data_IF_972787298138
#
_entry.id   IF_972787298138
#
_cell.length_a   1.000
_cell.length_b   1.000
_cell.length_c   1.000
_cell.angle_alpha   90.00
_cell.angle_beta   90.00
_cell.angle_gamma   90.00
#
_symmetry.space_group_name_H-M   'P 1'
#
loop_
_entity.id
_entity.type
_entity.pdbx_description
1 polymer ?
#
# COMPACT_ATOMS: atom_id res chain seq x y z
N UNK A 1 28.32 -30.95 -32.49
CA UNK A 1 28.70 -29.96 -33.07
C UNK A 1 27.46 -28.97 -33.26
N UNK A 2 27.74 -27.84 -32.69
CA UNK A 2 26.82 -26.62 -32.32
C UNK A 2 26.48 -25.60 -33.78
N UNK A 3 25.13 -25.84 -33.40
CA UNK A 3 24.92 -24.12 -33.95
C UNK A 3 24.17 -23.71 -33.65
N UNK A 4 24.25 -22.07 -33.13
CA UNK A 4 23.28 -21.08 -32.91
C UNK A 4 22.06 -20.84 -34.09
N UNK A 5 20.88 -20.13 -33.68
CA UNK A 5 20.34 -18.98 -34.73
C UNK A 5 19.88 -17.91 -33.93
N UNK A 6 20.36 -17.20 -34.32
CA UNK A 6 19.76 -15.57 -33.44
C UNK A 6 18.68 -14.78 -33.85
N UNK A 7 18.37 -14.13 -32.80
CA UNK A 7 16.89 -13.32 -32.93
C UNK A 7 17.86 -11.97 -32.94
N UNK A 8 17.03 -11.41 -34.01
CA UNK A 8 17.23 -9.66 -34.19
C UNK A 8 15.78 -9.69 -33.57
N UNK A 9 15.35 -8.89 -32.96
CA UNK A 9 13.86 -7.83 -32.66
C UNK A 9 14.76 -6.53 -32.60
N UNK A 10 14.30 -5.52 -33.64
CA UNK A 10 14.42 -4.10 -33.54
C UNK A 10 13.62 -4.12 -32.40
N UNK A 11 14.18 -2.77 -31.66
CA UNK A 11 13.20 -1.93 -30.56
C UNK A 11 12.97 -0.43 -30.98
N UNK A 12 12.00 0.07 -31.56
CA UNK A 12 11.38 1.39 -31.57
C UNK A 12 11.30 2.24 -30.07
N UNK A 13 11.86 3.12 -29.82
CA UNK A 13 11.86 3.45 -29.05
C UNK A 13 10.71 4.78 -28.90
N UNK A 14 9.61 4.37 -27.82
CA UNK A 14 8.60 5.73 -28.43
C UNK A 14 9.20 6.80 -26.70
N UNK A 15 9.14 7.38 -26.93
CA UNK A 15 9.58 8.77 -26.10
C UNK A 15 8.08 9.55 -25.58
N UNK A 16 7.89 8.56 -24.55
CA UNK A 16 6.34 9.08 -23.35
C UNK A 16 7.28 10.67 -23.10
N UNK A 17 6.81 11.47 -22.90
CA UNK A 17 6.94 13.01 -22.43
C UNK A 17 6.34 12.99 -20.73
N UNK A 18 7.37 12.52 -20.07
CA UNK A 18 6.77 12.94 -18.82
C UNK A 18 6.87 14.26 -17.89
N UNK A 19 5.79 14.73 -17.55
CA UNK A 19 6.00 15.89 -16.89
C UNK A 19 4.63 15.49 -15.72
N UNK A 20 5.06 15.49 -14.41
CA UNK A 20 4.16 15.33 -13.38
C UNK A 20 5.36 15.27 -12.13
N UNK A 21 5.64 15.99 -11.25
CA UNK A 21 6.66 15.25 -10.10
C UNK A 21 7.70 14.27 -9.28
N UNK A 22 8.59 13.86 -9.60
CA UNK A 22 9.20 13.15 -8.12
C UNK A 22 8.94 14.00 -7.16
N UNK A 23 8.70 12.82 -6.45
CA UNK A 23 9.11 12.00 -5.44
C UNK A 23 10.06 10.88 -5.56
N UNK A 24 10.81 11.61 -6.08
CA UNK A 24 11.49 10.12 -5.59
C UNK A 24 12.45 9.97 -3.98
N UNK A 25 11.91 9.13 -3.54
CA UNK A 25 12.73 8.95 -2.31
C UNK A 25 13.97 8.53 -2.51
N UNK A 26 14.58 8.12 -1.76
CA UNK A 26 16.31 7.56 -1.72
C UNK A 26 16.19 6.30 -1.58
N UNK A 27 16.76 6.03 -2.15
CA UNK A 27 16.88 4.24 -2.39
C UNK A 27 17.52 3.63 -0.49
N UNK A 28 16.67 4.31 0.19
CA UNK A 28 17.04 4.16 1.62
C UNK A 28 15.83 2.95 2.23
N UNK A 29 16.72 1.79 3.04
CA UNK A 29 15.70 0.86 3.47
C UNK A 29 14.58 1.37 4.51
N UNK A 30 14.33 2.69 5.14
CA UNK A 30 13.53 3.01 5.72
C UNK A 30 12.61 3.25 5.08
N UNK A 31 12.12 3.65 3.84
CA UNK A 31 10.98 3.35 3.17
C UNK A 31 10.24 1.59 3.60
N UNK A 32 11.31 0.76 3.81
CA UNK A 32 10.83 -0.65 4.23
C UNK A 32 9.89 -0.74 5.55
N UNK A 33 10.02 0.25 6.55
CA UNK A 33 9.80 0.14 7.63
C UNK A 33 8.74 1.23 7.73
N UNK A 34 8.85 2.28 7.37
CA UNK A 34 8.04 3.77 7.85
C UNK A 34 6.72 3.28 6.61
N UNK A 35 5.84 3.33 7.13
CA UNK A 35 4.70 3.38 5.85
C UNK A 35 4.83 4.55 4.65
N UNK A 36 4.32 4.28 3.44
CA UNK A 36 4.47 5.43 2.57
C UNK A 36 3.33 6.96 3.30
N UNK A 37 4.09 7.50 2.08
CA UNK A 37 3.14 9.24 2.56
C UNK A 37 2.23 9.09 2.11
N UNK A 38 1.30 8.49 1.01
CA UNK A 38 0.50 7.85 0.39
C UNK A 38 0.09 6.44 0.06
N UNK A 39 -0.71 5.94 0.86
CA UNK A 39 -1.32 4.67 1.20
C UNK A 39 -1.96 4.03 -0.26
N UNK A 40 -1.88 5.24 -0.99
CA UNK A 40 -2.87 4.78 -2.29
C UNK A 40 -2.11 3.94 -3.49
N UNK A 41 -2.43 3.15 -4.54
CA UNK A 41 -1.80 2.40 -5.00
C UNK A 41 -2.38 2.53 -6.36
N UNK A 42 -1.61 2.56 -7.80
CA UNK A 42 -2.21 2.37 -9.38
C UNK A 42 -2.46 0.58 -10.01
N UNK A 43 -2.07 -0.31 -8.66
CA UNK A 43 -2.16 -1.59 -9.05
C UNK A 43 -3.36 -1.90 -9.53
N UNK A 44 -3.58 -2.61 -10.29
CA UNK A 44 -4.92 -3.62 -10.65
C UNK A 44 -5.01 -4.84 -9.74
N UNK A 45 -6.50 -5.12 -9.81
CA UNK A 45 -6.78 -6.63 -8.59
C UNK A 45 -5.96 -7.49 -9.46
N UNK A 46 -5.85 -8.25 -10.28
CA UNK A 46 -4.43 -9.12 -11.02
C UNK A 46 -3.50 -9.03 -10.12
N UNK A 47 -2.19 -7.45 -10.26
CA UNK A 47 -1.15 -7.10 -9.54
C UNK A 47 -1.51 -7.45 -8.10
N UNK A 48 -2.44 -6.72 -7.56
CA UNK A 48 -2.53 -7.08 -6.07
C UNK A 48 -2.68 -8.41 -5.53
N UNK A 49 -3.18 -9.25 -6.63
CA UNK A 49 -3.72 -10.93 -6.22
C UNK A 49 -2.07 -11.03 -6.42
N UNK A 50 -1.48 -10.84 -7.26
CA UNK A 50 -0.30 -11.54 -7.79
C UNK A 50 0.82 -11.38 -6.67
N UNK A 51 0.69 -10.11 -5.93
CA UNK A 51 1.41 -9.23 -4.73
C UNK A 51 1.50 -10.39 -3.24
N UNK A 52 -0.31 -10.21 -3.40
CA UNK A 52 -0.56 -11.15 -2.32
C UNK A 52 0.06 -12.50 -2.45
N UNK A 53 -0.20 -13.51 -3.21
CA UNK A 53 0.44 -14.52 -3.39
C UNK A 53 1.99 -14.68 -3.07
N UNK A 54 2.41 -13.68 -2.89
CA UNK A 54 3.90 -14.24 -2.33
C UNK A 54 4.65 -14.65 -1.22
N UNK A 55 4.64 -15.73 -0.67
CA UNK A 55 5.38 -16.01 0.29
C UNK A 55 6.51 -15.75 1.04
N UNK A 56 7.41 -14.44 1.48
CA UNK A 56 8.52 -14.18 1.93
C UNK A 56 9.47 -15.32 2.28
N UNK A 57 10.35 -15.61 1.48
CA UNK A 57 11.59 -16.77 1.86
C UNK A 57 12.48 -15.89 2.67
N UNK A 58 12.60 -14.71 2.47
CA UNK A 58 13.85 -14.12 3.56
C UNK A 58 13.83 -14.48 4.76
N UNK A 59 14.91 -14.98 5.42
CA UNK A 59 15.28 -15.72 7.16
C UNK A 59 15.25 -14.69 7.55
N UNK A 60 15.97 -13.36 7.56
CA UNK A 60 16.67 -12.50 8.22
C UNK A 60 16.14 -11.37 7.18
N UNK A 61 15.79 -9.87 7.51
CA UNK A 61 15.98 -8.12 6.69
C UNK A 61 17.17 -7.76 7.50
N UNK A 62 17.30 -6.86 5.98
CA UNK A 62 18.72 -5.83 6.48
C UNK A 62 18.07 -5.05 7.50
N UNK A 63 16.75 -4.99 8.12
CA UNK A 63 16.69 -3.98 9.00
C UNK A 63 15.60 -5.01 10.44
N UNK A 64 15.46 -4.08 11.39
CA UNK A 64 14.45 -4.74 12.28
C UNK A 64 13.29 -4.56 12.03
N UNK A 65 12.53 -5.53 12.00
CA UNK A 65 11.05 -5.46 11.92
C UNK A 65 10.25 -5.53 13.06
N UNK A 66 9.72 -4.07 13.13
CA UNK A 66 8.45 -4.70 13.83
C UNK A 66 7.45 -5.36 13.65
N UNK A 67 7.21 -5.76 14.57
CA UNK A 67 5.38 -6.73 14.87
C UNK A 67 4.35 -5.81 14.57
N UNK A 68 3.47 -6.09 13.40
CA UNK A 68 2.35 -5.24 13.63
C UNK A 68 1.09 -5.99 13.49
N UNK A 69 -0.13 -5.32 13.85
CA UNK A 69 -1.45 -6.03 13.82
C UNK A 69 -2.14 -5.04 12.83
N UNK A 70 -2.82 -5.98 11.49
CA UNK A 70 -3.43 -5.68 11.18
C UNK A 70 -4.87 -5.39 11.12
N UNK A 71 -5.99 -4.37 11.26
CA UNK A 71 -6.90 -4.30 11.30
C UNK A 71 -7.64 -3.76 10.14
N UNK A 72 -8.60 -4.37 9.73
CA UNK A 72 -9.63 -4.43 8.92
C UNK A 72 -11.23 -4.03 8.97
N UNK A 73 -11.62 -2.56 8.89
CA UNK A 73 -13.12 -2.15 9.19
C UNK A 73 -13.82 -2.49 8.07
N UNK A 74 -14.95 -3.82 8.26
CA UNK A 74 -16.26 -3.76 6.78
C UNK A 74 -17.33 -2.87 7.80
N UNK A 75 -17.43 -1.79 6.90
CA UNK A 75 -18.81 -0.83 7.38
C UNK A 75 -19.79 -0.63 6.35
N UNK A 76 -20.79 -0.06 6.04
CA UNK A 76 -21.87 0.62 5.39
C UNK A 76 -21.74 2.05 5.35
N UNK A 77 -21.34 2.34 6.33
CA UNK A 77 -21.19 4.15 6.02
C UNK A 77 -20.34 4.53 7.46
N UNK A 78 -20.38 5.69 8.56
CA UNK A 78 -20.21 5.73 9.73
C UNK A 78 -19.22 4.67 10.04
N UNK A 79 -17.79 4.75 10.54
CA UNK A 79 -17.19 3.34 11.52
C UNK A 79 -17.55 3.51 12.99
N UNK A 80 -18.57 1.95 13.15
CA UNK A 80 -18.89 2.38 14.56
C UNK A 80 -17.93 2.13 15.50
N UNK A 81 -18.35 2.63 16.91
CA UNK A 81 -17.48 2.74 17.69
C UNK A 81 -16.26 3.13 17.58
N UNK A 82 -15.93 4.38 16.66
CA UNK A 82 -14.32 4.99 16.36
C UNK A 82 -13.26 6.03 17.24
N UNK A 83 -14.53 6.54 18.47
CA UNK A 83 -14.30 6.98 19.54
C UNK A 83 -13.67 6.29 20.45
N UNK A 84 -13.97 4.58 20.62
CA UNK A 84 -13.46 3.82 21.75
C UNK A 84 -12.09 3.35 20.56
N UNK A 85 -12.25 2.89 19.46
CA UNK A 85 -11.06 2.14 18.94
C UNK A 85 -9.83 3.66 18.41
N UNK A 86 -10.29 5.25 18.78
CA UNK A 86 -9.12 5.77 18.98
C UNK A 86 -8.58 5.75 20.26
N UNK A 87 -9.32 5.65 21.35
CA UNK A 87 -8.48 5.96 22.43
C UNK A 87 -7.43 4.35 22.99
N UNK A 88 -8.19 3.07 22.35
CA UNK A 88 -7.45 2.02 22.09
C UNK A 88 -6.03 1.86 21.20
N UNK A 89 -6.49 2.69 20.09
CA UNK A 89 -5.29 2.96 19.31
C UNK A 89 -3.93 3.67 19.72
N UNK A 90 -4.38 4.34 20.48
CA UNK A 90 -3.85 6.04 21.11
C UNK A 90 -2.35 5.69 21.80
N UNK A 91 -1.19 6.08 21.64
CA UNK A 91 -0.19 5.32 22.06
C UNK A 91 0.82 4.14 21.21
N UNK A 92 0.00 3.39 20.46
CA UNK A 92 0.61 2.58 19.84
C UNK A 92 1.11 2.37 18.50
N UNK A 93 0.77 4.06 17.75
CA UNK A 93 1.51 4.46 16.65
C UNK A 93 3.27 3.29 16.17
N UNK A 94 3.06 2.96 15.27
CA UNK A 94 3.76 2.24 14.68
C UNK A 94 3.44 0.32 14.47
N UNK A 95 2.82 0.20 15.58
CA UNK A 95 2.55 -1.00 16.08
C UNK A 95 1.23 -2.10 15.59
N UNK A 96 0.75 -1.09 14.57
CA UNK A 96 -0.91 -1.87 13.54
C UNK A 96 -0.90 -0.90 12.41
N UNK A 97 -1.83 -1.20 11.67
CA UNK A 97 -2.41 -0.99 10.35
C UNK A 97 -3.38 -0.61 10.54
N UNK A 98 -4.30 -0.02 9.60
CA UNK A 98 -5.73 0.63 9.67
C UNK A 98 -6.38 0.60 8.14
N UNK A 99 -7.22 -0.61 8.07
CA UNK A 99 -7.83 -0.83 6.82
C UNK A 99 -9.39 -0.61 7.01
N UNK A 100 -10.07 0.53 5.90
CA UNK A 100 -11.24 0.80 6.28
C UNK A 100 -12.24 0.81 4.84
N UNK A 101 -13.26 -0.27 4.92
CA UNK A 101 -13.93 -0.44 3.72
C UNK A 101 -15.36 0.00 3.91
N UNK A 102 -15.72 0.72 3.37
CA UNK A 102 -16.92 1.48 3.46
C UNK A 102 -18.01 0.96 1.86
N UNK A 103 -19.34 1.37 2.00
CA UNK A 103 -20.27 1.50 0.53
C UNK A 103 -19.22 3.01 -0.38
N UNK A 104 -19.64 2.72 -1.53
CA UNK A 104 -18.66 3.82 -3.01
C UNK A 104 -19.36 5.01 -2.39
N UNK A 105 -20.04 4.88 -2.37
CA UNK A 105 -21.14 6.20 -1.74
C UNK A 105 -20.91 7.31 -0.87
N UNK A 106 -20.36 6.27 0.41
CA UNK A 106 -20.08 7.01 1.72
C UNK A 106 -18.64 7.43 1.95
N UNK A 107 -18.73 8.91 2.12
CA UNK A 107 -17.34 9.24 2.10
C UNK A 107 -16.54 9.96 3.49
N UNK A 108 -15.93 9.24 4.29
CA UNK A 108 -15.48 9.27 5.54
C UNK A 108 -14.62 10.50 5.49
N UNK A 109 -14.97 11.01 6.73
CA UNK A 109 -14.36 12.54 6.67
C UNK A 109 -14.01 12.58 8.60
N UNK A 110 -12.40 12.06 8.68
CA UNK A 110 -11.68 12.05 9.43
C UNK A 110 -10.99 12.72 9.88
N UNK A 111 -10.92 13.64 10.36
CA UNK A 111 -9.51 15.11 11.10
C UNK A 111 -8.08 13.95 10.69
N UNK A 112 -7.02 14.91 10.00
CA UNK A 112 -5.61 14.55 10.20
C UNK A 112 -5.24 14.14 11.62
N UNK A 113 -5.87 14.50 12.55
CA UNK A 113 -5.29 13.95 13.50
C UNK A 113 -5.96 12.30 13.69
N UNK A 114 -7.05 12.05 13.75
CA UNK A 114 -7.10 10.99 13.61
C UNK A 114 -6.75 9.55 12.94
N UNK A 115 -6.63 8.38 13.58
CA UNK A 115 -6.05 7.08 13.31
C UNK A 115 -6.30 6.92 12.26
N UNK A 116 -7.73 7.31 11.92
CA UNK A 116 -8.93 6.73 10.66
C UNK A 116 -8.47 8.15 8.86
N UNK A 117 -7.60 8.43 9.05
CA UNK A 117 -7.25 9.42 8.42
C UNK A 117 -6.76 8.92 7.85
N UNK A 118 -7.43 8.91 6.33
CA UNK A 118 -6.94 8.13 5.14
C UNK A 118 -6.84 6.63 4.89
N UNK A 119 -7.45 6.20 5.62
CA UNK A 119 -7.11 4.42 5.92
C UNK A 119 -8.65 3.93 4.67
N UNK A 120 -9.07 4.58 3.80
CA UNK A 120 -10.12 4.08 3.14
C UNK A 120 -9.90 2.99 2.22
N UNK A 121 -10.22 2.21 1.95
CA UNK A 121 -10.09 1.25 0.48
C UNK A 121 -11.52 2.05 -0.55
N UNK A 122 -11.12 2.37 -1.68
CA UNK A 122 -12.30 2.23 -1.97
C UNK A 122 -12.82 0.98 -2.55
N UNK A 123 -13.93 0.62 -2.92
CA UNK A 123 -14.57 -0.41 -3.53
C UNK A 123 -14.55 -0.38 -4.67
N UNK A 124 -14.35 -1.11 -5.64
CA UNK A 124 -14.72 -1.42 -7.15
C UNK A 124 -16.05 -1.60 -7.14
N UNK A 125 -16.90 -1.08 -8.53
CA UNK A 125 -18.05 -1.22 -8.36
C UNK A 125 -18.57 -2.40 -9.51
#
# INVERSE_FOLDING_TARGET
MIQYFGIENVITYSKSSFQGGCFEEPDNLEKWIRPPVSLMHNMSDKELLWRASFVPKVKKYPFNRVPKVAFMFLTRGPLPLAPIWEKFLKGHQGFYSIYIHSLPSYRPNFPRSSVFYQRQIPSQV
#
